data_IF_290172359543
#
_entry.id   IF_290172359543
#
_cell.length_a   1.000
_cell.length_b   1.000
_cell.length_c   1.000
_cell.angle_alpha   90.00
_cell.angle_beta   90.00
_cell.angle_gamma   90.00
#
_symmetry.space_group_name_H-M   'P 1'
#
loop_
_entity.id
_entity.type
_entity.pdbx_description
1 polymer ?
#
# COMPACT_ATOMS: atom_id res chain seq x y z
N UNK A 1 -8.78 4.09 27.98
CA UNK A 1 -8.99 4.36 26.87
C UNK A 1 -8.80 2.78 25.98
N UNK A 2 -9.46 1.72 25.31
CA UNK A 2 -9.05 0.70 25.50
C UNK A 2 -8.64 -0.08 23.81
N UNK A 3 -8.23 0.96 22.66
CA UNK A 3 -8.33 1.10 21.77
C UNK A 3 -6.34 1.02 21.32
N UNK A 4 -5.69 0.65 20.96
CA UNK A 4 -4.63 0.43 20.32
C UNK A 4 -3.96 0.74 18.62
N UNK A 5 -2.64 0.73 18.83
CA UNK A 5 -2.00 0.85 17.25
C UNK A 5 -0.73 0.17 17.11
N UNK A 6 -0.61 -0.76 16.54
CA UNK A 6 0.22 -1.39 15.63
C UNK A 6 1.24 -0.77 14.65
N UNK A 7 2.11 -0.53 14.72
CA UNK A 7 3.08 0.41 13.63
C UNK A 7 3.98 -0.56 12.90
N UNK A 8 4.22 -0.79 11.68
CA UNK A 8 5.06 -1.91 10.88
C UNK A 8 5.07 -1.34 9.47
N UNK A 9 5.68 -1.92 8.63
CA UNK A 9 6.02 -2.06 7.13
C UNK A 9 5.45 -2.77 6.25
N UNK A 10 5.00 -2.01 5.08
CA UNK A 10 4.83 -3.20 4.15
C UNK A 10 6.46 -3.79 3.66
N UNK A 11 6.75 -4.86 2.96
CA UNK A 11 7.58 -5.19 2.02
C UNK A 11 8.03 -4.90 1.33
N UNK A 12 9.31 -4.19 0.76
CA UNK A 12 9.46 -3.40 -0.22
C UNK A 12 9.22 -3.80 -1.54
N UNK A 13 8.33 -3.26 -2.79
CA UNK A 13 7.93 -3.68 -4.01
C UNK A 13 8.71 -2.96 -5.26
N UNK A 14 9.44 -3.57 -5.73
CA UNK A 14 10.06 -3.31 -6.74
C UNK A 14 9.64 -3.23 -8.67
N UNK A 15 9.25 -2.07 -9.11
CA UNK A 15 8.42 -1.80 -10.34
C UNK A 15 9.60 -2.10 -11.32
N UNK A 16 9.21 -2.67 -12.19
CA UNK A 16 10.29 -2.64 -14.01
C UNK A 16 9.94 -2.38 -14.64
N UNK A 17 9.62 -1.03 -14.87
CA UNK A 17 8.91 -0.60 -16.30
C UNK A 17 9.73 -0.62 -17.55
N UNK A 18 9.74 -1.54 -18.23
CA UNK A 18 10.61 -1.69 -19.48
C UNK A 18 9.46 -1.90 -20.98
N UNK A 19 8.21 -0.94 -20.65
CA UNK A 19 7.54 -1.11 -21.74
C UNK A 19 8.08 0.59 -23.04
N UNK A 20 8.34 1.10 -22.48
CA UNK A 20 8.39 2.24 -22.87
C UNK A 20 7.36 2.98 -23.48
N UNK A 21 7.37 3.84 -24.04
CA UNK A 21 6.16 5.08 -24.65
C UNK A 21 5.75 6.13 -23.76
N UNK A 22 4.54 6.26 -23.62
CA UNK A 22 4.35 7.61 -23.09
C UNK A 22 3.13 7.18 -21.99
N UNK A 23 2.95 6.15 -21.63
CA UNK A 23 1.77 5.50 -20.66
C UNK A 23 2.50 5.23 -19.55
N UNK A 24 1.88 6.11 -18.74
CA UNK A 24 2.29 5.63 -17.00
C UNK A 24 1.78 4.63 -16.31
N UNK A 25 1.42 4.15 -15.27
CA UNK A 25 1.35 3.21 -14.18
C UNK A 25 0.63 3.95 -12.98
N UNK A 26 -0.51 2.82 -12.28
CA UNK A 26 -0.84 2.89 -10.81
C UNK A 26 -0.61 1.55 -10.33
N UNK A 27 0.02 1.68 -8.96
CA UNK A 27 0.26 0.57 -8.56
C UNK A 27 -0.84 1.02 -7.11
N UNK A 28 -2.16 0.23 -6.76
CA UNK A 28 -3.05 -0.28 -5.44
C UNK A 28 -2.97 -0.87 -5.16
N UNK A 29 -3.10 -0.70 -3.58
CA UNK A 29 -3.26 -1.38 -3.05
C UNK A 29 -4.86 -1.88 -1.88
N UNK A 30 -5.31 -3.35 -1.66
CA UNK A 30 -6.28 -3.06 -1.03
C UNK A 30 -6.33 -4.53 -0.37
N UNK A 31 -7.18 -4.10 1.02
CA UNK A 31 -6.71 -4.97 2.20
C UNK A 31 -8.15 -5.45 2.64
N UNK A 32 -8.15 -6.79 2.74
CA UNK A 32 -9.56 -7.41 3.41
C UNK A 32 -10.17 -7.13 4.59
N UNK A 33 -11.00 -7.57 5.18
CA UNK A 33 -11.33 -7.53 6.88
C UNK A 33 -10.07 -7.87 7.34
N UNK A 34 -9.61 -8.27 8.78
CA UNK A 34 -8.30 -8.85 9.47
C UNK A 34 -9.47 -10.28 9.97
N UNK A 35 -9.17 -11.12 10.42
CA UNK A 35 -10.04 -11.77 10.94
C UNK A 35 -9.18 -12.63 12.03
N UNK A 36 -9.31 -13.12 12.95
CA UNK A 36 -8.66 -13.13 14.15
C UNK A 36 -9.89 -14.50 15.08
N UNK A 37 -9.58 -14.54 16.12
CA UNK A 37 -9.87 -15.93 16.89
C UNK A 37 -11.53 -15.30 16.91
N UNK A 38 -12.01 -17.11 17.57
CA UNK A 38 -13.69 -17.10 17.78
C UNK A 38 -14.44 -15.71 16.62
N UNK A 39 -13.90 -15.96 15.25
CA UNK A 39 -14.61 -15.00 14.44
C UNK A 39 -14.14 -13.52 14.39
N UNK A 40 -13.59 -13.05 15.62
CA UNK A 40 -13.45 -11.59 15.15
C UNK A 40 -12.72 -10.98 14.40
N UNK A 41 -13.54 -10.03 13.87
CA UNK A 41 -13.03 -9.18 12.50
C UNK A 41 -12.21 -7.48 12.91
N UNK A 42 -11.57 -7.52 12.33
CA UNK A 42 -10.88 -5.69 12.28
C UNK A 42 -11.70 -5.66 10.94
N UNK A 43 -12.09 -4.53 10.47
CA UNK A 43 -12.82 -3.59 8.97
C UNK A 43 -11.01 -3.11 8.29
N UNK A 44 -10.63 -3.57 7.25
CA UNK A 44 -9.85 -3.63 6.52
C UNK A 44 -9.02 -2.02 6.23
N UNK A 45 -10.32 -1.01 6.63
CA UNK A 45 -10.08 -0.13 6.42
C UNK A 45 -9.32 0.97 7.61
N UNK A 46 -9.19 0.01 8.71
CA UNK A 46 -8.71 0.28 10.03
C UNK A 46 -6.97 -0.19 10.04
N UNK A 47 -6.45 -0.04 8.73
CA UNK A 47 -5.15 -0.25 8.36
C UNK A 47 -4.78 0.99 7.28
N UNK A 48 -4.06 1.82 8.11
CA UNK A 48 -3.73 3.16 7.33
C UNK A 48 -2.21 2.76 7.60
N UNK A 49 -1.73 3.85 6.16
CA UNK A 49 -0.40 3.45 5.50
C UNK A 49 0.04 5.01 4.97
N UNK A 50 1.87 5.04 5.13
CA UNK A 50 2.33 6.20 4.66
C UNK A 50 3.07 6.52 3.13
N UNK A 51 2.78 6.17 2.00
CA UNK A 51 3.62 5.43 0.92
C UNK A 51 5.23 6.22 0.98
N UNK A 52 5.91 5.90 0.22
CA UNK A 52 7.13 6.44 -0.26
C UNK A 52 7.38 5.96 -1.48
N UNK A 53 7.96 6.58 -2.65
CA UNK A 53 8.39 6.25 -3.75
C UNK A 53 9.70 7.03 -4.26
N UNK A 54 10.36 6.10 -4.93
CA UNK A 54 11.87 6.51 -5.50
C UNK A 54 12.12 5.82 -6.61
N UNK A 55 12.05 6.83 -7.54
CA UNK A 55 12.59 6.36 -8.77
C UNK A 55 14.59 5.97 -8.80
N UNK A 56 15.39 4.79 -9.79
CA UNK A 56 16.54 4.28 -9.46
C UNK A 56 17.18 5.32 -10.47
N UNK A 57 18.51 6.15 -10.30
CA UNK A 57 19.23 6.35 -11.34
C UNK A 57 19.22 6.67 -12.69
N UNK A 58 18.84 6.93 -14.00
CA UNK A 58 18.66 6.53 -14.82
C UNK A 58 17.26 6.06 -15.56
N UNK A 59 16.23 6.22 -14.55
CA UNK A 59 14.96 6.17 -14.70
C UNK A 59 14.55 7.15 -15.86
N UNK A 60 13.72 7.16 -16.69
CA UNK A 60 13.14 8.26 -17.40
C UNK A 60 12.11 8.70 -16.66
N UNK A 61 10.97 8.49 -15.75
CA UNK A 61 9.80 8.45 -15.36
C UNK A 61 10.48 9.35 -13.65
N UNK A 62 9.58 10.31 -13.14
CA UNK A 62 9.30 10.45 -11.73
C UNK A 62 8.55 9.47 -11.08
N UNK A 63 8.77 9.08 -10.14
CA UNK A 63 7.84 8.12 -9.34
C UNK A 63 7.15 9.61 -7.70
N UNK A 64 5.71 9.24 -8.06
CA UNK A 64 4.84 9.34 -6.71
C UNK A 64 4.18 8.71 -6.26
N UNK A 65 4.43 9.25 -4.97
CA UNK A 65 3.84 7.99 -3.70
C UNK A 65 2.18 8.31 -3.83
N UNK A 66 1.65 7.63 -3.38
CA UNK A 66 0.84 7.25 -3.08
C UNK A 66 -0.32 8.48 -1.71
N UNK A 67 -0.89 9.18 -1.15
CA UNK A 67 -1.37 10.00 -0.60
C UNK A 67 -1.29 8.55 0.93
N UNK A 68 -1.02 9.34 2.13
CA UNK A 68 -1.34 8.50 3.48
C UNK A 68 -2.94 8.85 3.73
N UNK A 69 -2.90 7.57 4.41
CA UNK A 69 -4.75 7.39 4.97
C UNK A 69 -5.23 5.65 4.58
N UNK A 70 -6.54 6.02 5.16
CA UNK A 70 -6.77 4.30 4.56
C UNK A 70 -6.77 3.71 3.27
N UNK A 71 -6.34 2.53 3.87
CA UNK A 71 -5.92 1.21 2.24
C UNK A 71 -7.49 0.51 2.12
N UNK A 72 -8.39 0.21 3.15
CA UNK A 72 -9.27 -0.63 2.97
C UNK A 72 -9.45 -1.56 1.96
N UNK A 73 -10.72 -1.63 1.56
CA UNK A 73 -11.82 -2.90 0.58
C UNK A 73 -11.46 -1.70 -1.04
N UNK A 74 -11.71 -0.65 -0.71
CA UNK A 74 -11.89 0.00 -1.66
C UNK A 74 -10.57 0.43 -2.33
N UNK A 75 -9.78 0.35 -1.65
CA UNK A 75 -8.26 0.53 -1.90
C UNK A 75 -7.37 1.99 -1.70
N UNK A 76 -6.44 1.88 -2.14
CA UNK A 76 -5.34 2.82 -2.00
C UNK A 76 -4.58 3.13 -3.07
N UNK A 77 -4.28 4.26 -3.46
CA UNK A 77 -2.81 4.25 -4.30
C UNK A 77 -1.37 3.98 -3.38
N UNK A 78 -0.77 3.14 -3.97
CA UNK A 78 0.61 2.88 -3.25
C UNK A 78 2.01 3.98 -3.71
N UNK A 79 1.72 4.03 -4.82
CA UNK A 79 3.22 4.99 -6.29
C UNK A 79 2.40 4.62 -7.57
N UNK A 80 2.46 5.62 -8.00
CA UNK A 80 2.29 5.75 -9.70
C UNK A 80 3.20 6.55 -10.14
N UNK A 81 3.30 6.51 -11.71
CA UNK A 81 4.24 7.32 -12.49
C UNK A 81 3.47 8.08 -13.42
N UNK A 82 3.12 9.13 -13.86
CA UNK A 82 2.09 9.60 -14.69
C UNK A 82 2.28 9.92 -15.96
N UNK A 83 1.84 9.82 -17.06
CA UNK A 83 2.26 9.44 -18.85
C UNK A 83 2.78 10.75 -18.48
N UNK A 84 3.82 10.63 -19.86
CA UNK A 84 4.47 11.10 -20.32
C UNK A 84 5.59 11.06 -21.43
N UNK A 85 5.97 12.12 -22.42
CA UNK A 85 6.72 12.01 -23.61
C UNK A 85 7.88 10.51 -23.72
N UNK A 86 8.41 10.31 -22.70
CA UNK A 86 8.45 8.85 -22.51
C UNK A 86 8.62 8.67 -20.95
N UNK A 87 7.99 7.46 -21.03
CA UNK A 87 7.96 6.34 -19.64
C UNK A 87 8.77 5.19 -19.75
N UNK A 88 9.59 4.91 -18.26
CA UNK A 88 10.01 3.38 -18.20
C UNK A 88 11.14 4.08 -16.86
N UNK A 89 11.53 2.72 -16.52
CA UNK A 89 12.30 2.70 -15.45
C UNK A 89 12.64 1.50 -14.28
N UNK A 90 13.44 1.92 -13.05
CA UNK A 90 13.06 1.40 -12.02
C UNK A 90 12.84 2.10 -10.89
N UNK A 91 11.87 1.39 -9.87
CA UNK A 91 11.06 1.77 -8.79
C UNK A 91 11.24 1.35 -7.97
N UNK A 92 11.74 2.04 -6.61
CA UNK A 92 11.55 1.72 -4.94
C UNK A 92 10.32 2.54 -4.65
N UNK A 93 9.80 1.04 -4.23
CA UNK A 93 8.04 1.78 -3.31
C UNK A 93 8.13 0.77 -1.86
N UNK A 94 7.96 1.94 -0.67
CA UNK A 94 7.65 1.66 0.31
C UNK A 94 6.54 1.88 0.79
N UNK A 95 5.97 1.55 2.18
CA UNK A 95 5.29 2.12 2.98
C UNK A 95 5.48 1.65 4.64
N UNK A 96 5.12 2.89 5.50
CA UNK A 96 4.78 2.98 7.03
C UNK A 96 3.57 2.24 7.11
N UNK A 97 3.50 1.11 7.87
CA UNK A 97 1.69 1.26 8.00
C UNK A 97 1.44 1.04 9.45
N UNK A 98 0.47 1.75 9.58
CA UNK A 98 -0.67 1.56 11.14
C UNK A 98 -1.76 0.76 11.10
N UNK A 99 -1.87 -0.08 11.96
CA UNK A 99 -3.15 -1.04 12.35
C UNK A 99 -3.76 -0.30 13.45
N UNK A 100 -4.91 0.53 13.40
CA UNK A 100 -5.50 0.72 14.60
C UNK A 100 -6.51 -0.17 14.69
N UNK A 101 -7.08 -0.86 16.67
CA UNK A 101 -7.67 -1.68 16.85
C UNK A 101 -9.09 -1.21 16.87
N UNK A 102 -10.02 -1.48 17.15
CA UNK A 102 -10.82 -0.59 17.85
C UNK A 102 -11.61 -1.52 19.22
N UNK A 103 -11.86 -0.66 19.95
CA UNK A 103 -11.80 -1.07 21.26
C UNK A 103 -12.62 -2.38 21.47
N UNK A 104 -12.03 -3.00 22.55
CA UNK A 104 -12.46 -4.26 22.87
C UNK A 104 -12.28 -5.27 21.63
N UNK A 105 -11.33 -5.22 20.99
CA UNK A 105 -10.41 -6.11 20.27
C UNK A 105 -10.03 -7.63 21.21
N UNK A 106 -10.31 -8.81 20.76
CA UNK A 106 -9.97 -9.48 21.77
C UNK A 106 -8.38 -10.10 21.64
N UNK A 107 -8.08 -10.19 22.24
CA UNK A 107 -6.61 -11.05 22.10
C UNK A 107 -6.28 -12.41 20.90
N UNK A 108 -5.07 -12.10 20.50
CA UNK A 108 -4.90 -13.14 19.40
C UNK A 108 -4.16 -12.71 18.12
N UNK A 109 -3.80 -13.81 17.51
CA UNK A 109 -3.34 -13.22 15.82
C UNK A 109 -4.78 -13.35 15.10
N UNK A 110 -4.30 -12.38 14.40
CA UNK A 110 -5.22 -10.95 13.32
C UNK A 110 -4.69 -11.42 11.77
N UNK A 111 -5.40 -11.94 10.46
CA UNK A 111 -4.76 -12.21 9.23
C UNK A 111 -5.69 -11.23 7.98
N UNK A 112 -4.89 -10.39 7.52
CA UNK A 112 -5.45 -10.06 6.62
C UNK A 112 -5.22 -10.37 5.06
N UNK A 113 -5.68 -10.15 4.07
CA UNK A 113 -5.20 -10.42 2.40
C UNK A 113 -4.42 -8.63 1.83
N UNK A 114 -3.39 -8.25 1.92
CA UNK A 114 -2.93 -7.45 0.99
C UNK A 114 -2.74 -7.31 -0.51
N UNK A 115 -4.01 -7.38 -1.69
CA UNK A 115 -3.33 -7.31 -2.89
C UNK A 115 -3.12 -6.25 -3.73
N UNK A 116 -1.84 -6.31 -4.46
CA UNK A 116 -1.51 -5.31 -4.81
C UNK A 116 -1.50 -5.31 -6.60
N UNK A 117 -2.23 -4.44 -7.18
CA UNK A 117 -2.73 -4.40 -8.78
C UNK A 117 -1.44 -3.06 -9.24
N UNK A 118 -1.41 -3.15 -10.31
CA UNK A 118 -0.41 -2.60 -11.66
C UNK A 118 -1.49 -2.49 -12.76
N UNK A 119 -1.69 -1.22 -13.08
CA UNK A 119 -2.39 -0.78 -14.21
C UNK A 119 -1.59 0.30 -14.80
#
# INVERSE_FOLDING_TARGET
DLGGAAPGRIGTVTVRDARGGTRGWSLIGRVTAFTGPGGAAIPGASLSWTPTCTAAPGSASRCAAGRAGAVGPEGAVLASVPDAASVGGTFTIDAAVTLTLPPYTPPGAYRAVLTLTLS
#
